data_IF_626221143099
#
_entry.id   IF_626221143099
#
_cell.length_a   1.000
_cell.length_b   1.000
_cell.length_c   1.000
_cell.angle_alpha   90.00
_cell.angle_beta   90.00
_cell.angle_gamma   90.00
#
_symmetry.space_group_name_H-M   'P 1'
#
loop_
_entity.id
_entity.type
_entity.pdbx_description
1 polymer ?
#
# COMPACT_ATOMS: atom_id res chain seq x y z
N UNK A 1 -32.31 65.70 -7.25
CA UNK A 1 -31.23 65.42 -8.56
C UNK A 1 -30.44 63.92 -7.86
N UNK A 2 -31.18 62.58 -8.72
CA UNK A 2 -30.94 61.34 -8.76
C UNK A 2 -29.72 61.30 -9.31
N UNK A 3 -28.04 61.17 -8.91
CA UNK A 3 -27.20 60.13 -9.56
C UNK A 3 -27.27 58.91 -9.79
N UNK A 4 -27.53 58.25 -11.15
CA UNK A 4 -27.63 57.00 -11.76
C UNK A 4 -26.14 57.24 -11.66
N UNK A 5 -25.41 55.52 -11.33
CA UNK A 5 -24.53 54.89 -10.83
C UNK A 5 -24.57 54.39 -12.20
N UNK A 6 -23.59 54.35 -13.13
CA UNK A 6 -23.47 53.32 -14.28
C UNK A 6 -22.55 52.46 -13.26
N UNK A 7 -23.20 50.84 -13.86
CA UNK A 7 -22.91 49.73 -13.75
C UNK A 7 -21.59 49.47 -14.78
N UNK A 8 -20.32 48.51 -13.86
CA UNK A 8 -19.26 48.75 -14.50
C UNK A 8 -19.55 47.75 -15.89
N UNK A 9 -18.50 48.27 -16.73
CA UNK A 9 -18.99 47.06 -18.29
C UNK A 9 -17.79 45.87 -17.50
N UNK A 10 -18.21 44.54 -17.70
CA UNK A 10 -17.38 43.32 -17.88
C UNK A 10 -16.32 43.45 -18.78
N UNK A 11 -15.52 43.21 -18.43
CA UNK A 11 -14.58 43.36 -19.01
C UNK A 11 -13.92 41.88 -20.38
N UNK A 12 -14.02 41.79 -22.07
CA UNK A 12 -13.88 41.06 -22.48
C UNK A 12 -12.90 39.92 -22.16
N UNK A 13 -14.33 38.54 -21.91
CA UNK A 13 -13.25 37.06 -21.80
C UNK A 13 -12.50 36.97 -23.06
N UNK A 14 -10.96 37.31 -23.07
CA UNK A 14 -10.23 36.16 -23.61
C UNK A 14 -10.67 34.85 -24.83
N UNK A 15 -11.21 35.18 -26.20
CA UNK A 15 -10.87 34.17 -26.81
C UNK A 15 -10.44 32.81 -27.06
N UNK A 16 -9.88 32.92 -26.66
CA UNK A 16 -8.33 32.13 -26.66
C UNK A 16 -8.24 30.78 -25.55
N UNK A 17 -9.59 31.19 -24.83
CA UNK A 17 -9.64 29.63 -23.88
C UNK A 17 -10.79 28.81 -24.31
N UNK A 18 -11.20 28.75 -25.42
CA UNK A 18 -12.21 27.73 -26.06
C UNK A 18 -11.47 26.46 -26.36
N UNK A 19 -9.97 26.56 -26.54
CA UNK A 19 -9.42 25.41 -27.33
C UNK A 19 -8.95 24.22 -26.01
N UNK A 20 -10.09 23.37 -26.05
CA UNK A 20 -9.91 22.04 -25.18
C UNK A 20 -8.44 21.96 -25.22
N UNK A 21 -7.85 21.61 -24.51
CA UNK A 21 -6.60 21.22 -23.73
C UNK A 21 -6.68 19.72 -24.10
N UNK A 22 -5.86 18.96 -25.00
CA UNK A 22 -5.70 17.88 -25.64
C UNK A 22 -5.81 16.90 -24.52
N UNK A 23 -6.90 15.80 -24.78
CA UNK A 23 -7.15 15.00 -24.05
C UNK A 23 -6.07 13.85 -23.64
N UNK A 24 -5.40 14.07 -22.12
CA UNK A 24 -4.75 13.36 -21.19
C UNK A 24 -4.97 12.10 -21.48
N UNK A 25 -3.72 10.86 -21.93
CA UNK A 25 -3.83 9.40 -22.15
C UNK A 25 -2.81 9.05 -21.06
N UNK A 26 -3.59 7.78 -20.17
CA UNK A 26 -2.75 7.34 -19.72
C UNK A 26 -3.38 5.70 -19.95
N UNK A 27 -1.64 4.77 -19.86
CA UNK A 27 -1.96 3.30 -19.86
C UNK A 27 -1.19 3.34 -18.57
N UNK A 28 -1.87 2.02 -17.44
CA UNK A 28 -1.66 1.71 -16.16
C UNK A 28 -1.72 0.39 -16.72
N UNK A 29 -0.47 -0.65 -16.19
CA UNK A 29 0.18 -1.75 -16.51
C UNK A 29 -0.13 -2.93 -15.08
N UNK A 30 -0.78 -3.65 -15.13
CA UNK A 30 -0.92 -4.51 -13.69
C UNK A 30 -2.37 -4.02 -12.66
N UNK A 31 -3.22 -4.49 -13.06
CA UNK A 31 -4.41 -4.15 -12.29
C UNK A 31 -5.01 -5.12 -10.95
N UNK A 32 -3.62 -4.99 -9.77
CA UNK A 32 -3.27 -5.37 -8.26
C UNK A 32 -4.02 -3.90 -7.94
N UNK A 33 -4.13 -4.30 -6.43
CA UNK A 33 -5.07 -3.16 -5.57
C UNK A 33 -3.86 -1.09 -6.17
N UNK A 34 -2.54 -1.74 -5.97
CA UNK A 34 -2.24 -0.10 -6.67
C UNK A 34 -2.03 0.51 -7.93
N UNK A 35 -2.57 -0.39 -8.83
CA UNK A 35 -2.58 -0.26 -10.12
C UNK A 35 -4.08 0.26 -10.39
N UNK A 36 -5.19 -0.64 -10.02
CA UNK A 36 -6.96 0.28 -9.97
C UNK A 36 -6.49 1.21 -9.20
N UNK A 37 -5.78 1.67 -8.23
CA UNK A 37 -5.97 2.69 -7.16
C UNK A 37 -5.28 3.62 -8.02
N UNK A 38 -4.56 3.49 -8.53
CA UNK A 38 -3.83 4.91 -9.83
C UNK A 38 -4.49 5.12 -11.21
N UNK A 39 -5.52 4.02 -11.90
CA UNK A 39 -6.01 4.04 -13.02
C UNK A 39 -7.12 5.57 -12.13
N UNK A 40 -7.61 4.78 -11.10
CA UNK A 40 -8.89 5.87 -10.29
C UNK A 40 -8.51 7.02 -10.27
N UNK A 41 -7.07 7.33 -9.27
CA UNK A 41 -6.57 8.81 -9.26
C UNK A 41 -6.37 9.00 -10.79
N UNK A 42 -5.89 9.32 -11.52
CA UNK A 42 -5.40 9.63 -12.60
C UNK A 42 -6.86 9.65 -13.34
N UNK A 43 -7.86 9.25 -13.59
CA UNK A 43 -9.10 9.38 -14.11
C UNK A 43 -9.98 10.76 -13.64
N UNK A 44 -9.77 10.48 -12.23
CA UNK A 44 -9.96 11.82 -11.44
C UNK A 44 -9.18 13.23 -11.69
N UNK A 45 -8.05 12.85 -12.29
CA UNK A 45 -7.16 13.79 -12.07
C UNK A 45 -7.39 14.52 -13.44
N UNK A 46 -8.85 13.86 -14.87
CA UNK A 46 -9.25 14.22 -16.10
C UNK A 46 -8.15 13.50 -17.06
N UNK A 47 -7.39 12.46 -16.67
CA UNK A 47 -6.84 11.95 -17.70
C UNK A 47 -7.98 10.36 -18.11
N UNK A 48 -7.64 10.49 -19.73
CA UNK A 48 -8.19 9.24 -19.90
C UNK A 48 -7.58 8.12 -20.19
N UNK A 49 -7.83 6.75 -19.17
CA UNK A 49 -7.08 5.67 -18.69
C UNK A 49 -7.50 4.38 -19.43
N UNK A 50 -6.68 4.02 -19.57
CA UNK A 50 -6.65 2.52 -20.13
C UNK A 50 -5.85 1.54 -18.98
N UNK A 51 -6.51 0.82 -18.32
CA UNK A 51 -5.97 -0.40 -17.39
C UNK A 51 -5.72 -1.76 -18.26
N UNK A 52 -4.71 -1.75 -18.17
CA UNK A 52 -4.21 -3.53 -18.54
C UNK A 52 -3.83 -5.07 -17.87
N UNK A 53 -4.42 -5.54 -17.52
CA UNK A 53 -3.96 -7.14 -16.67
C UNK A 53 -4.16 -8.27 -17.59
N UNK A 54 -3.21 -9.36 -17.50
CA UNK A 54 -3.14 -10.33 -17.78
C UNK A 54 -4.26 -11.00 -17.46
N UNK A 55 -4.89 -10.85 -15.88
CA UNK A 55 -5.38 -11.55 -15.05
C UNK A 55 -6.76 -10.98 -15.19
N UNK A 56 -7.71 -12.10 -15.19
CA UNK A 56 -9.55 -11.87 -15.25
C UNK A 56 -10.01 -10.85 -13.97
N UNK A 57 -10.80 -10.35 -13.75
CA UNK A 57 -11.36 -9.33 -12.67
C UNK A 57 -11.20 -10.73 -11.49
N UNK A 58 -11.76 -11.89 -11.60
CA UNK A 58 -11.76 -12.57 -10.22
C UNK A 58 -10.61 -13.38 -10.27
N UNK A 59 -9.73 -13.50 -10.74
CA UNK A 59 -8.23 -14.08 -10.60
C UNK A 59 -7.70 -13.04 -10.04
N UNK A 60 -7.56 -11.59 -10.23
CA UNK A 60 -7.30 -9.85 -9.82
C UNK A 60 -7.96 -10.41 -8.18
N UNK A 61 -9.10 -10.66 -7.33
CA UNK A 61 -9.57 -11.21 -6.25
C UNK A 61 -9.41 -11.73 -5.73
N UNK A 62 -8.59 -12.98 -6.38
CA UNK A 62 -8.44 -14.69 -5.42
C UNK A 62 -7.63 -14.55 -4.72
N UNK A 63 -6.65 -13.77 -4.09
CA UNK A 63 -5.71 -13.62 -3.17
C UNK A 63 -5.92 -13.52 -2.11
N UNK A 64 -5.58 -14.35 -0.93
CA UNK A 64 -5.87 -13.60 0.24
C UNK A 64 -4.86 -13.66 1.45
N UNK A 65 -5.09 -11.87 1.14
CA UNK A 65 -3.88 -10.99 2.35
C UNK A 65 -4.89 -9.94 2.95
N UNK A 66 -4.23 -9.60 4.14
CA UNK A 66 -5.23 -8.46 4.35
C UNK A 66 -3.63 -7.49 4.65
N UNK A 67 -4.31 -5.75 4.67
CA UNK A 67 -3.34 -4.86 4.39
C UNK A 67 -3.45 -4.09 5.43
N UNK A 68 -2.77 -3.52 6.83
CA UNK A 68 -2.81 -2.54 7.52
C UNK A 68 -2.77 -1.58 6.92
N UNK A 69 -3.42 -0.47 7.41
CA UNK A 69 -3.82 0.82 6.71
C UNK A 69 -3.45 1.91 7.32
N UNK A 70 -2.99 2.53 7.41
CA UNK A 70 -2.19 4.43 8.33
C UNK A 70 -3.53 5.24 7.95
N UNK A 71 -3.40 6.25 8.68
CA UNK A 71 -4.14 7.57 8.73
C UNK A 71 -4.01 8.04 7.33
N UNK A 72 -2.67 8.21 6.57
CA UNK A 72 -2.56 8.64 5.64
C UNK A 72 -2.81 8.11 4.44
N UNK A 73 -3.34 6.87 4.58
CA UNK A 73 -3.73 6.12 3.50
C UNK A 73 -4.97 6.33 3.74
N UNK A 74 -5.89 6.03 4.87
CA UNK A 74 -6.96 6.68 4.46
C UNK A 74 -7.59 7.48 4.34
N UNK A 75 -7.17 9.31 4.37
CA UNK A 75 -6.75 10.44 4.44
C UNK A 75 -6.86 10.20 2.88
N UNK A 76 -5.85 9.74 2.18
CA UNK A 76 -5.81 10.10 0.73
C UNK A 76 -7.36 8.86 -0.61
N UNK A 77 -7.41 8.00 0.45
CA UNK A 77 -8.98 7.35 0.00
C UNK A 77 -9.99 8.31 -0.03
N UNK A 78 -10.32 9.21 1.21
CA UNK A 78 -11.51 10.03 1.28
C UNK A 78 -11.10 11.21 0.39
N UNK A 79 -9.98 11.70 -0.10
CA UNK A 79 -9.94 12.77 -1.25
C UNK A 79 -10.44 12.03 -2.37
N UNK A 80 -10.11 10.46 -2.75
CA UNK A 80 -10.36 9.92 -3.71
C UNK A 80 -11.89 9.96 -3.76
N UNK A 81 -13.18 9.93 -2.51
CA UNK A 81 -14.25 9.36 -2.60
C UNK A 81 -14.35 8.30 -2.27
N UNK A 82 -13.39 7.20 -1.94
CA UNK A 82 -13.17 5.79 -1.81
C UNK A 82 -13.16 5.24 -0.81
N UNK A 83 -13.27 6.15 0.51
CA UNK A 83 -13.05 5.43 1.83
C UNK A 83 -15.07 5.46 2.39
N UNK A 84 -15.75 5.94 2.00
CA UNK A 84 -16.79 5.71 2.71
C UNK A 84 -17.31 3.71 2.32
N UNK A 85 -17.15 3.73 0.76
CA UNK A 85 -17.21 2.50 0.38
C UNK A 85 -16.48 1.53 1.36
N UNK A 86 -14.94 1.43 1.29
CA UNK A 86 -13.77 0.68 1.40
C UNK A 86 -14.29 0.93 3.30
N UNK A 87 -14.69 1.96 3.72
CA UNK A 87 -14.54 1.31 5.51
C UNK A 87 -15.96 0.69 5.72
N UNK A 88 -16.77 0.30 4.68
CA UNK A 88 -17.77 -1.05 5.22
C UNK A 88 -17.17 -2.26 5.42
N UNK A 89 -16.18 -2.27 4.79
CA UNK A 89 -15.37 -3.99 4.53
C UNK A 89 -13.80 -3.82 5.23
N UNK A 90 -13.57 -2.66 5.94
CA UNK A 90 -12.41 -2.46 6.84
C UNK A 90 -12.55 -2.34 8.16
N UNK A 91 -11.67 -3.47 8.70
CA UNK A 91 -11.72 -3.50 9.94
C UNK A 91 -10.95 -2.53 10.99
N UNK A 92 -11.59 -1.80 11.80
CA UNK A 92 -10.74 -0.70 12.28
C UNK A 92 -10.75 -1.64 13.73
N UNK A 93 -8.72 -1.26 13.70
CA UNK A 93 -8.04 -1.69 15.24
C UNK A 93 -7.90 -0.55 16.07
N UNK A 94 -8.60 -0.24 17.70
CA UNK A 94 -8.27 0.33 18.38
C UNK A 94 -6.74 0.79 19.16
N UNK A 95 -6.33 -0.34 19.61
CA UNK A 95 -5.02 -0.84 20.35
C UNK A 95 -4.18 -1.47 19.22
N UNK A 96 -2.83 -1.39 19.19
CA UNK A 96 -1.65 -1.81 18.73
C UNK A 96 -0.65 -2.02 20.29
N UNK A 97 -0.44 -3.71 20.27
CA UNK A 97 0.82 -3.71 21.00
C UNK A 97 1.89 -4.05 20.27
N UNK A 98 3.02 -3.17 20.95
CA UNK A 98 4.11 -3.76 20.32
C UNK A 98 4.91 -4.07 21.32
N UNK A 99 5.57 -5.49 20.96
CA UNK A 99 5.82 -6.89 22.18
C UNK A 99 7.12 -7.32 21.79
N UNK A 100 8.23 -6.82 22.37
CA UNK A 100 9.84 -7.46 22.37
C UNK A 100 9.80 -8.76 23.52
N UNK A 101 9.25 -9.61 22.67
CA UNK A 101 9.69 -10.47 23.61
C UNK A 101 10.98 -11.44 24.26
N UNK A 102 11.87 -10.69 23.79
CA UNK A 102 13.14 -11.23 24.54
C UNK A 102 13.33 -10.25 24.93
N UNK A 103 12.96 -9.38 24.90
CA UNK A 103 13.73 -7.53 26.20
C UNK A 103 12.60 -7.83 27.25
N UNK A 104 11.55 -8.98 27.06
CA UNK A 104 10.49 -8.89 27.91
C UNK A 104 10.05 -6.96 28.32
N UNK A 105 9.44 -6.34 27.34
CA UNK A 105 8.94 -5.54 27.06
C UNK A 105 7.77 -5.15 26.25
N UNK A 106 6.85 -3.98 26.58
CA UNK A 106 5.71 -4.22 25.41
C UNK A 106 5.23 -2.82 25.41
N UNK A 107 5.36 -2.14 24.60
CA UNK A 107 3.86 -0.36 24.22
C UNK A 107 3.11 -1.21 24.18
N UNK A 108 2.27 -0.20 24.22
CA UNK A 108 0.49 -0.35 23.58
C UNK A 108 0.53 1.31 23.37
N UNK A 109 -0.09 1.37 21.90
CA UNK A 109 -0.76 2.78 21.16
C UNK A 109 -2.00 2.68 21.54
N UNK A 110 -2.70 3.47 21.71
CA UNK A 110 -4.44 3.66 21.95
C UNK A 110 -4.80 4.56 20.65
N UNK A 111 -6.42 5.01 20.96
CA UNK A 111 -6.48 6.25 20.39
C UNK A 111 -5.96 7.75 20.58
N UNK A 112 -5.62 7.70 22.19
CA UNK A 112 -5.13 8.88 22.49
C UNK A 112 -3.60 9.18 22.05
N UNK A 113 -3.09 7.93 21.19
CA UNK A 113 -1.36 8.31 20.51
C UNK A 113 -1.75 8.89 19.16
N UNK A 114 -2.76 8.93 18.78
CA UNK A 114 -2.91 9.38 17.39
C UNK A 114 -3.36 10.68 17.28
N UNK A 115 -4.11 11.14 18.21
CA UNK A 115 -4.89 12.97 18.54
C UNK A 115 -3.30 13.73 18.43
N UNK A 116 -2.06 13.61 18.35
CA UNK A 116 -1.53 15.10 18.22
C UNK A 116 -0.71 14.76 16.93
N UNK A 117 -1.22 14.40 15.74
CA UNK A 117 -1.12 14.52 14.55
C UNK A 117 -2.08 15.31 13.63
N UNK A 118 -2.71 16.29 14.86
CA UNK A 118 -3.66 17.41 13.87
C UNK A 118 -5.28 17.01 13.38
N UNK A 119 -5.20 15.72 13.72
CA UNK A 119 -6.62 14.65 13.29
C UNK A 119 -8.09 14.92 14.03
N UNK A 120 -8.04 15.44 15.34
CA UNK A 120 -8.87 15.69 16.30
C UNK A 120 -10.19 16.08 16.02
N UNK A 121 -10.21 16.63 15.06
CA UNK A 121 -11.19 17.29 14.51
C UNK A 121 -12.40 16.12 13.90
N UNK A 122 -11.98 15.18 13.26
CA UNK A 122 -13.10 14.18 12.28
C UNK A 122 -12.63 12.73 13.53
N UNK A 123 -12.76 12.85 14.74
CA UNK A 123 -13.04 11.89 15.82
C UNK A 123 -12.49 10.46 15.06
N UNK A 124 -10.91 10.45 15.42
CA UNK A 124 -10.13 8.87 15.32
C UNK A 124 -11.00 7.68 15.70
N UNK A 125 -11.85 6.98 15.57
CA UNK A 125 -11.95 6.02 15.49
C UNK A 125 -10.81 4.25 15.59
N UNK A 126 -10.11 5.05 15.28
CA UNK A 126 -8.87 3.70 15.13
C UNK A 126 -7.92 4.15 15.33
N UNK A 127 -6.88 3.40 15.55
CA UNK A 127 -5.41 3.64 15.18
C UNK A 127 -4.57 3.26 13.76
N UNK A 128 -5.84 2.26 12.93
CA UNK A 128 -5.61 2.13 12.14
C UNK A 128 -6.68 0.90 11.50
N UNK A 129 -6.54 0.15 10.12
CA UNK A 129 -7.28 -0.50 9.84
C UNK A 129 -6.87 -1.36 9.07
N UNK A 130 -7.62 -2.60 9.13
CA UNK A 130 -7.27 -3.87 8.18
C UNK A 130 -8.26 -4.50 7.18
N UNK A 131 -7.86 -4.17 5.86
CA UNK A 131 -8.65 -4.24 4.99
C UNK A 131 -8.07 -5.26 4.09
N UNK A 132 -8.84 -6.62 4.02
CA UNK A 132 -8.85 -7.91 3.13
C UNK A 132 -8.67 -7.48 1.94
N UNK A 133 -7.84 -8.26 0.92
CA UNK A 133 -7.63 -8.28 -0.72
C UNK A 133 -9.13 -8.31 -1.23
N UNK A 134 -9.50 -9.31 -1.00
CA UNK A 134 -10.74 -9.83 -1.97
C UNK A 134 -11.86 -8.60 -1.75
N UNK A 135 -12.53 -8.34 -0.61
CA UNK A 135 -13.37 -6.84 -0.54
C UNK A 135 -12.71 -5.75 -1.11
N UNK A 136 -11.49 -5.21 -1.08
CA UNK A 136 -11.09 -4.23 -1.37
C UNK A 136 -10.75 -4.56 -3.02
N UNK A 137 -10.59 -5.20 -3.80
CA UNK A 137 -10.38 -5.44 -4.94
C UNK A 137 -11.78 -6.05 -5.72
N UNK A 138 -12.67 -6.26 -4.97
CA UNK A 138 -14.38 -6.57 -5.45
C UNK A 138 -15.02 -4.89 -5.95
N UNK A 139 -14.14 -3.78 -4.46
CA UNK A 139 -14.64 -2.36 -4.46
C UNK A 139 -14.05 -1.25 -5.70
N UNK A 140 -12.84 -1.85 -5.59
CA UNK A 140 -12.46 -1.34 -7.01
C UNK A 140 -12.40 -1.71 -8.13
N UNK A 141 -13.00 -2.76 -8.51
CA UNK A 141 -12.65 -3.01 -9.97
C UNK A 141 -14.28 -2.41 -10.00
N UNK A 142 -15.73 -2.60 -9.20
CA UNK A 142 -16.25 -2.01 -9.34
C UNK A 142 -16.61 -0.50 -9.26
N UNK A 143 -15.79 0.48 -9.04
CA UNK A 143 -15.33 1.30 -9.12
C UNK A 143 -15.00 1.97 -10.82
N UNK A 144 -13.70 1.31 -10.81
CA UNK A 144 -13.33 1.36 -12.23
C UNK A 144 -14.01 0.74 -13.42
N UNK A 145 -15.23 -0.01 -13.39
CA UNK A 145 -15.98 -0.46 -14.48
C UNK A 145 -17.05 0.58 -14.27
N UNK A 146 -17.47 1.23 -13.47
CA UNK A 146 -18.07 2.56 -13.32
C UNK A 146 -18.00 3.80 -14.14
N UNK A 147 -16.47 4.22 -14.16
CA UNK A 147 -16.17 5.29 -14.37
C UNK A 147 -15.97 5.49 -16.17
N UNK A 148 -16.41 5.95 -16.62
CA UNK A 148 -16.43 6.43 -18.13
C UNK A 148 -15.10 6.89 -18.49
N UNK A 149 -14.31 7.53 -17.75
CA UNK A 149 -12.62 7.63 -18.01
C UNK A 149 -11.63 6.66 -18.30
N UNK A 150 -12.50 5.52 -17.99
CA UNK A 150 -11.41 4.63 -18.09
C UNK A 150 -11.79 3.51 -18.43
N UNK A 151 -11.00 2.57 -19.35
CA UNK A 151 -11.16 1.38 -19.94
C UNK A 151 -10.30 0.06 -19.94
N UNK A 152 -10.93 -0.71 -19.54
CA UNK A 152 -10.39 -1.91 -18.58
C UNK A 152 -10.20 -3.21 -20.01
N UNK A 153 -8.89 -3.71 -19.76
CA UNK A 153 -8.28 -4.90 -20.61
C UNK A 153 -8.12 -6.15 -19.56
N UNK A 154 -8.66 -6.70 -19.33
CA UNK A 154 -8.64 -7.96 -18.25
C UNK A 154 -8.52 -9.03 -18.86
N UNK A 155 -7.77 -10.24 -18.49
CA UNK A 155 -7.55 -11.43 -18.70
C UNK A 155 -7.00 -11.30 -20.18
N UNK A 156 -6.87 -10.41 -21.10
CA UNK A 156 -6.00 -10.53 -22.42
C UNK A 156 -4.62 -10.57 -21.74
N UNK A 157 -3.98 -11.61 -22.58
CA UNK A 157 -3.02 -11.88 -22.87
C UNK A 157 -1.96 -10.98 -23.79
N UNK A 158 -1.76 -9.32 -23.88
CA UNK A 158 -2.07 -8.56 -24.56
C UNK A 158 -0.53 -8.57 -24.36
N UNK A 159 0.63 -8.99 -25.70
CA UNK A 159 1.90 -8.54 -25.70
C UNK A 159 2.51 -7.16 -25.16
N UNK A 160 3.35 -6.93 -25.00
CA UNK A 160 3.90 -5.17 -24.02
C UNK A 160 4.06 -4.57 -24.97
N UNK A 161 4.15 -5.11 -26.76
CA UNK A 161 4.11 -4.54 -27.81
C UNK A 161 2.43 -4.86 -28.73
N UNK A 162 2.07 -5.47 -28.25
CA UNK A 162 0.71 -5.74 -29.15
C UNK A 162 -0.47 -4.73 -29.61
N UNK A 163 -0.28 -4.33 -30.92
CA UNK A 163 -1.69 -3.46 -31.79
C UNK A 163 -2.51 -3.95 -30.81
N UNK A 164 -3.54 -3.32 -30.12
CA UNK A 164 -4.84 -3.47 -29.89
C UNK A 164 -5.33 -2.92 -31.10
N UNK A 165 -6.02 -3.68 -31.82
CA UNK A 165 -6.89 -3.40 -32.86
C UNK A 165 -8.28 -3.35 -32.88
N UNK A 166 -8.48 -2.09 -31.93
CA UNK A 166 -10.01 -1.59 -31.95
C UNK A 166 -10.30 -0.69 -33.18
N UNK A 167 -11.07 -1.09 -34.39
CA UNK A 167 -11.47 -0.53 -35.07
C UNK A 167 -12.30 0.84 -34.85
N UNK A 168 -11.22 1.90 -35.44
CA UNK A 168 -11.39 3.08 -35.66
C UNK A 168 -10.56 3.54 -36.14
N UNK A 169 -10.35 4.75 -37.06
CA UNK A 169 -9.13 5.23 -38.35
C UNK A 169 -8.42 6.06 -37.97
N UNK A 170 -7.59 6.08 -36.13
CA UNK A 170 -6.91 6.29 -35.71
C UNK A 170 -5.79 5.69 -35.39
N UNK A 171 -4.71 5.39 -36.22
CA UNK A 171 -3.18 4.40 -35.42
C UNK A 171 -3.38 4.57 -34.33
N UNK A 172 -2.92 3.97 -33.28
CA UNK A 172 -2.17 3.38 -31.80
C UNK A 172 -1.67 4.75 -31.44
N UNK A 173 -2.54 5.29 -30.66
CA UNK A 173 -1.78 6.75 -30.27
C UNK A 173 -0.62 6.49 -28.45
N UNK A 174 0.35 6.57 -28.89
CA UNK A 174 1.12 6.00 -27.68
C UNK A 174 0.39 7.19 -26.27
N UNK A 175 0.06 6.46 -25.19
CA UNK A 175 0.43 7.03 -24.26
C UNK A 175 0.47 8.45 -23.85
N UNK A 176 0.44 9.41 -22.97
CA UNK A 176 1.48 10.49 -22.69
C UNK A 176 1.98 10.22 -21.66
N UNK A 177 1.10 9.17 -20.79
CA UNK A 177 2.03 8.56 -19.58
C UNK A 177 2.23 7.12 -19.08
N UNK A 178 2.84 6.25 -19.23
CA UNK A 178 2.68 5.05 -18.93
C UNK A 178 3.41 4.72 -17.65
N UNK A 179 2.37 3.87 -17.18
CA UNK A 179 2.34 3.21 -15.55
C UNK A 179 2.69 2.00 -15.17
N UNK A 180 3.99 1.58 -14.97
CA UNK A 180 3.95 0.12 -14.30
C UNK A 180 3.87 -0.08 -12.83
N UNK A 181 2.69 -0.74 -12.56
CA UNK A 181 1.97 -1.29 -11.41
C UNK A 181 1.90 -2.75 -11.58
N UNK A 182 2.38 -3.44 -12.04
CA UNK A 182 2.61 -4.81 -12.66
C UNK A 182 3.32 -5.54 -11.61
N UNK A 183 4.00 -5.00 -10.06
CA UNK A 183 4.52 -6.08 -9.17
C UNK A 183 5.82 -6.40 -9.40
N UNK A 184 6.37 -7.06 -8.19
CA UNK A 184 8.20 -7.17 -8.27
C UNK A 184 8.45 -7.44 -9.14
N UNK A 185 7.67 -9.03 -10.20
CA UNK A 185 8.84 -8.96 -10.90
C UNK A 185 8.60 -8.18 -12.50
N UNK A 186 7.77 -7.13 -12.13
CA UNK A 186 7.20 -5.92 -13.21
C UNK A 186 8.75 -6.40 -14.95
N UNK A 187 7.48 -6.70 -15.47
CA UNK A 187 8.03 -7.53 -16.72
C UNK A 187 8.42 -6.11 -17.18
N UNK A 188 7.48 -4.94 -16.96
CA UNK A 188 8.06 -3.40 -17.86
C UNK A 188 9.08 -2.68 -17.49
N UNK A 189 9.28 -2.87 -16.17
CA UNK A 189 10.71 -2.25 -15.91
C UNK A 189 11.53 -2.58 -16.46
N UNK A 190 12.17 -4.21 -16.76
CA UNK A 190 13.08 -5.22 -17.22
C UNK A 190 12.76 -4.65 -18.39
N UNK A 191 11.61 -4.70 -19.52
CA UNK A 191 11.75 -4.03 -20.69
C UNK A 191 12.44 -2.65 -20.50
N UNK A 192 12.24 -1.69 -19.99
CA UNK A 192 12.67 -0.42 -19.90
C UNK A 192 14.30 -0.24 -19.47
N UNK A 193 14.65 -1.59 -19.48
CA UNK A 193 16.66 -1.45 -18.89
C UNK A 193 16.61 -0.83 -17.28
N UNK A 194 15.61 -0.92 -16.76
CA UNK A 194 15.61 0.00 -15.04
C UNK A 194 16.04 -1.20 -14.18
N UNK A 195 17.34 -1.52 -13.57
CA UNK A 195 18.03 -2.67 -12.75
C UNK A 195 17.23 -1.72 -11.34
N UNK A 196 17.24 -3.00 -10.63
CA UNK A 196 17.03 -2.64 -9.07
C UNK A 196 18.04 -3.03 -8.36
N UNK A 197 18.32 -2.95 -6.91
CA UNK A 197 18.72 -3.25 -6.03
C UNK A 197 18.34 -4.49 -5.23
N UNK A 198 18.55 -5.20 -4.83
CA UNK A 198 18.21 -6.68 -4.22
C UNK A 198 19.03 -6.79 -3.21
N UNK A 199 18.54 -6.91 -2.09
CA UNK A 199 19.25 -7.55 -0.53
C UNK A 199 17.80 -8.36 -0.36
N UNK A 200 18.56 -9.66 -0.61
CA UNK A 200 17.70 -11.14 0.26
C UNK A 200 17.40 -11.46 1.73
N UNK A 201 16.43 -11.30 2.94
CA UNK A 201 16.77 -11.65 3.57
C UNK A 201 16.93 -12.99 3.97
N UNK A 202 17.40 -13.53 4.77
CA UNK A 202 17.54 -14.99 5.35
C UNK A 202 16.35 -15.34 6.08
N UNK A 203 15.25 -14.69 6.02
CA UNK A 203 13.63 -14.52 6.18
C UNK A 203 13.13 -14.97 5.00
N UNK A 204 12.07 -15.75 5.37
CA UNK A 204 10.87 -15.77 4.31
C UNK A 204 9.50 -15.17 5.75
N UNK A 205 8.37 -14.51 5.05
CA UNK A 205 7.54 -14.56 5.93
C UNK A 205 6.17 -15.85 5.48
N UNK A 206 5.17 -16.02 6.37
CA UNK A 206 4.58 -16.89 6.63
C UNK A 206 3.20 -16.08 6.64
N UNK A 207 2.49 -16.46 5.87
CA UNK A 207 0.76 -15.88 6.30
C UNK A 207 -0.45 -17.16 6.58
N UNK A 208 -1.38 -16.95 7.65
CA UNK A 208 -2.50 -18.03 7.93
C UNK A 208 -3.25 -16.67 8.43
N UNK A 209 -4.68 -17.68 8.60
CA UNK A 209 -5.88 -17.37 9.11
C UNK A 209 -6.08 -18.08 9.71
N UNK A 210 -6.32 -17.64 11.15
CA UNK A 210 -6.87 -18.97 12.24
C UNK A 210 -8.02 -18.01 13.22
N UNK A 211 -8.20 -19.00 14.05
CA UNK A 211 -9.29 -18.30 15.55
C UNK A 211 -8.45 -18.03 15.99
N UNK A 212 -8.51 -16.87 17.26
CA UNK A 212 -7.61 -16.80 18.49
C UNK A 212 -8.42 -16.56 19.61
N UNK A 213 -8.44 -16.77 20.95
CA UNK A 213 -9.00 -16.32 22.08
C UNK A 213 -8.01 -15.88 22.66
N UNK A 214 -8.82 -14.86 23.59
CA UNK A 214 -7.59 -13.85 24.27
C UNK A 214 -7.28 -12.36 23.67
N UNK A 215 -7.73 -12.52 22.35
CA UNK A 215 -7.72 -11.59 21.37
C UNK A 215 -8.61 -10.57 21.83
N UNK A 216 -8.35 -9.43 21.67
CA UNK A 216 -9.47 -8.20 21.89
C UNK A 216 -9.84 -8.06 20.03
N UNK A 217 -11.21 -8.33 19.75
CA UNK A 217 -11.58 -7.99 18.09
C UNK A 217 -11.25 -6.64 17.99
N UNK A 218 -10.43 -5.63 18.36
CA UNK A 218 -10.15 -4.42 17.93
C UNK A 218 -8.52 -3.99 18.18
N UNK A 219 -8.01 -5.22 18.65
CA UNK A 219 -6.53 -5.12 19.35
C UNK A 219 -5.81 -5.68 17.90
N UNK A 220 -4.55 -4.99 17.17
CA UNK A 220 -3.26 -5.27 16.81
C UNK A 220 -2.09 -5.87 17.15
N UNK A 221 -1.53 -6.52 17.38
CA UNK A 221 -0.35 -6.95 17.61
C UNK A 221 0.91 -7.06 16.50
N UNK A 222 1.90 -6.79 16.79
CA UNK A 222 3.22 -6.71 16.41
C UNK A 222 4.65 -7.77 17.48
N UNK A 223 4.94 -8.32 17.46
CA UNK A 223 5.46 -9.64 18.33
C UNK A 223 7.01 -9.45 17.45
N UNK A 224 8.15 -8.59 18.27
CA UNK A 224 9.44 -9.00 18.19
C UNK A 224 9.74 -9.97 18.42
N UNK A 225 10.53 -10.82 17.93
CA UNK A 225 10.78 -11.91 17.92
C UNK A 225 12.35 -12.34 17.46
N UNK A 226 13.46 -13.01 18.17
CA UNK A 226 14.92 -13.32 17.71
C UNK A 226 15.48 -13.57 16.43
N UNK A 227 14.07 -14.48 15.76
CA UNK A 227 13.42 -15.39 14.54
C UNK A 227 13.04 -14.10 13.27
N UNK A 228 12.33 -13.42 13.91
CA UNK A 228 11.62 -11.90 13.17
C UNK A 228 10.59 -11.46 13.81
N UNK A 229 10.31 -10.52 13.05
CA UNK A 229 8.71 -9.63 13.55
C UNK A 229 7.13 -10.81 13.21
N UNK A 230 6.51 -10.83 13.87
CA UNK A 230 5.52 -11.89 14.10
C UNK A 230 4.15 -10.36 14.38
N UNK A 231 3.49 -10.17 13.27
CA UNK A 231 1.91 -9.63 12.90
C UNK A 231 0.70 -10.39 13.70
N UNK A 232 -0.28 -10.11 14.33
CA UNK A 232 -1.31 -10.66 14.61
C UNK A 232 -2.62 -9.50 14.73
N UNK A 233 -3.08 -9.96 12.86
CA UNK A 233 -3.94 -9.09 12.62
C UNK A 233 -5.81 -8.80 12.65
N UNK A 234 -6.41 -8.71 13.53
CA UNK A 234 -7.94 -8.94 13.93
C UNK A 234 -8.74 -8.47 11.99
N UNK A 235 -9.55 -9.36 12.08
CA UNK A 235 -10.39 -9.65 10.88
C UNK A 235 -11.33 -9.37 11.14
N UNK A 236 -11.63 -8.93 11.95
CA UNK A 236 -13.29 -9.32 12.57
C UNK A 236 -13.52 -10.58 12.79
N UNK A 237 -14.85 -10.63 13.68
CA UNK A 237 -15.58 -12.05 13.91
C UNK A 237 -15.03 -12.91 14.78
N UNK A 238 -14.07 -12.49 15.20
CA UNK A 238 -12.96 -13.57 16.34
C UNK A 238 -11.51 -14.61 14.97
N UNK A 239 -12.01 -13.72 13.48
CA UNK A 239 -10.92 -14.35 12.60
C UNK A 239 -9.50 -13.46 12.41
N UNK A 240 -8.03 -13.60 12.78
CA UNK A 240 -7.16 -13.05 13.03
C UNK A 240 -5.97 -13.63 11.48
N UNK A 241 -5.53 -12.39 11.04
CA UNK A 241 -4.68 -12.56 9.86
C UNK A 241 -3.13 -12.58 10.84
N UNK A 242 -1.89 -13.88 10.38
CA UNK A 242 -0.78 -14.20 10.65
C UNK A 242 -0.47 -14.02 9.64
N UNK A 243 1.07 -12.96 10.26
CA UNK A 243 2.10 -12.23 9.56
C UNK A 243 3.49 -13.08 10.23
N UNK A 244 4.09 -13.89 10.04
CA UNK A 244 5.12 -14.29 10.56
C UNK A 244 6.40 -14.72 9.73
N UNK A 245 7.37 -13.64 10.35
CA UNK A 245 8.67 -13.36 9.92
C UNK A 245 9.31 -14.46 10.52
N UNK A 246 10.36 -15.28 9.21
CA UNK A 246 11.49 -16.37 10.39
C UNK A 246 11.91 -16.74 9.72
N UNK A 247 12.92 -17.66 9.86
CA UNK A 247 14.59 -18.09 8.66
C UNK A 247 13.44 -19.33 7.77
N UNK A 248 13.65 -19.41 6.18
CA UNK A 248 13.10 -20.18 5.32
C UNK A 248 12.52 -21.49 5.66
N UNK A 249 13.67 -21.93 6.08
CA UNK A 249 13.77 -23.12 6.41
C UNK A 249 12.41 -23.63 7.39
N UNK A 250 12.60 -22.81 8.30
CA UNK A 250 11.67 -23.07 9.80
C UNK A 250 10.51 -22.87 8.83
N UNK A 251 9.88 -21.89 8.36
CA UNK A 251 8.37 -21.34 7.84
C UNK A 251 8.06 -22.23 6.72
N UNK A 252 9.13 -23.18 6.18
CA UNK A 252 8.99 -24.37 4.94
C UNK A 252 8.40 -25.16 5.38
N UNK A 253 9.11 -26.07 7.13
CA UNK A 253 8.18 -26.77 7.50
C UNK A 253 7.00 -26.23 8.23
N UNK A 254 7.04 -25.48 8.59
CA UNK A 254 5.40 -25.47 9.14
C UNK A 254 4.11 -25.04 8.25
N UNK A 255 4.86 -24.52 7.02
CA UNK A 255 3.48 -24.49 6.25
C UNK A 255 3.39 -26.03 5.96
N UNK A 256 4.28 -27.10 5.83
CA UNK A 256 4.21 -28.66 5.26
C UNK A 256 3.28 -29.42 6.92
N UNK A 257 3.11 -28.59 7.76
CA UNK A 257 2.49 -29.12 8.63
C UNK A 257 1.09 -29.67 8.65
N UNK A 258 0.11 -30.30 9.47
CA UNK A 258 -1.05 -30.62 9.45
C UNK A 258 -1.52 -29.30 10.63
N UNK A 259 -2.91 -29.41 9.69
CA UNK A 259 -3.44 -28.38 11.04
C UNK A 259 -3.58 -28.42 12.50
N UNK A 260 -3.21 -29.55 13.24
CA UNK A 260 -3.61 -29.20 14.56
C UNK A 260 -1.73 -29.30 14.70
N UNK A 261 -0.98 -29.92 14.46
CA UNK A 261 0.78 -29.44 14.72
C UNK A 261 0.81 -27.78 14.20
N UNK A 262 -0.03 -27.56 13.40
CA UNK A 262 0.41 -25.93 13.12
C UNK A 262 0.13 -24.97 13.98
N UNK A 263 -1.38 -24.64 14.46
CA UNK A 263 -1.74 -24.71 15.98
C UNK A 263 -0.98 -24.64 17.27
N UNK A 264 -0.26 -26.30 17.32
CA UNK A 264 0.53 -26.22 18.63
C UNK A 264 1.98 -25.74 18.51
N UNK A 265 2.43 -25.75 17.36
CA UNK A 265 3.52 -24.82 17.08
C UNK A 265 3.20 -22.96 16.98
N UNK A 266 2.02 -22.84 16.78
CA UNK A 266 1.81 -20.87 17.09
C UNK A 266 1.34 -20.97 18.12
N UNK A 267 0.89 -21.63 19.24
CA UNK A 267 0.49 -21.96 20.18
C UNK A 267 1.95 -21.49 21.08
N UNK A 268 3.41 -21.90 20.83
CA UNK A 268 4.39 -21.93 21.55
C UNK A 268 5.13 -20.40 21.13
N UNK A 269 4.38 -20.12 19.73
CA UNK A 269 5.11 -18.41 19.01
C UNK A 269 4.46 -17.47 19.48
N UNK A 270 2.96 -17.52 20.37
CA UNK A 270 2.69 -16.40 20.50
C UNK A 270 2.52 -16.05 22.47
N UNK A 271 2.33 -15.20 22.69
CA UNK A 271 1.71 -14.86 24.44
C UNK A 271 1.00 -15.92 24.76
N UNK A 272 1.20 -16.49 25.82
CA UNK A 272 0.31 -17.58 26.73
C UNK A 272 -1.32 -16.85 26.42
N UNK A 273 -1.32 -15.71 26.90
CA UNK A 273 -3.11 -15.30 26.65
C UNK A 273 -3.43 -15.46 25.11
N UNK A 274 -2.79 -15.24 24.44
CA UNK A 274 -3.11 -15.45 23.00
C UNK A 274 -3.23 -16.97 22.68
N UNK A 275 -4.50 -17.97 22.34
CA UNK A 275 -4.62 -18.94 22.08
C UNK A 275 -5.25 -19.69 20.86
N UNK A 276 -4.62 -20.63 20.20
CA UNK A 276 -4.81 -20.92 18.70
C UNK A 276 -5.85 -21.60 19.06
N UNK A 277 -7.64 -21.46 18.06
CA UNK A 277 -8.58 -22.64 18.27
C UNK A 277 -8.68 -22.84 17.00
N UNK A 278 -8.89 -22.54 16.16
CA UNK A 278 -8.49 -22.91 14.75
C UNK A 278 -8.02 -22.69 13.15
N UNK A 279 -7.71 -23.41 12.58
CA UNK A 279 -6.82 -22.68 11.37
C UNK A 279 -8.10 -22.52 10.33
N UNK A 280 -8.36 -21.61 10.13
CA UNK A 280 -9.56 -21.14 8.99
C UNK A 280 -8.64 -20.83 7.60
N UNK A 281 -7.58 -20.70 7.32
CA UNK A 281 -6.59 -20.98 5.73
C UNK A 281 -5.15 -21.69 6.48
N UNK A 282 -4.73 -22.66 4.89
CA UNK A 282 -3.91 -22.59 5.57
C UNK A 282 -2.37 -21.94 5.00
N UNK A 283 -1.44 -22.03 5.91
CA UNK A 283 -0.65 -21.42 5.82
C UNK A 283 0.28 -21.38 4.62
N UNK A 284 0.99 -20.13 4.27
CA UNK A 284 1.44 -20.18 2.93
C UNK A 284 2.71 -19.32 3.05
N UNK A 285 3.80 -19.64 2.79
CA UNK A 285 5.24 -18.96 3.26
C UNK A 285 5.94 -18.22 1.45
N UNK A 286 6.22 -16.96 1.30
CA UNK A 286 6.78 -16.50 0.48
C UNK A 286 8.25 -16.00 0.86
N UNK A 287 9.50 -15.75 0.04
CA UNK A 287 10.47 -14.90 0.55
C UNK A 287 10.44 -13.99 0.33
N UNK A 288 11.22 -13.09 1.08
CA UNK A 288 10.75 -11.77 1.37
C UNK A 288 12.75 -10.75 0.77
N UNK A 289 12.34 -10.12 0.59
CA UNK A 289 14.11 -9.13 -0.11
C UNK A 289 13.09 -7.86 0.08
N UNK A 290 14.33 -6.92 0.15
CA UNK A 290 14.31 -5.22 0.15
C UNK A 290 14.66 -4.89 -1.25
N UNK A 291 13.95 -4.87 -1.90
CA UNK A 291 14.32 -3.82 -3.13
C UNK A 291 14.12 -2.70 -4.16
N UNK A 292 14.67 -1.77 -4.75
CA UNK A 292 14.77 -0.46 -4.88
C UNK A 292 15.51 -0.80 -6.72
N UNK A 293 14.01 -0.02 -6.92
CA UNK A 293 14.41 0.17 -8.68
C UNK A 293 15.41 1.61 -8.25
N UNK A 294 16.58 1.54 -9.61
CA UNK A 294 17.44 2.28 -9.60
C UNK A 294 17.14 3.72 -10.00
N UNK A 295 15.86 3.52 -10.39
CA UNK A 295 14.82 4.65 -11.19
C UNK A 295 13.25 4.44 -10.90
N UNK A 296 12.54 5.51 -10.74
CA UNK A 296 11.08 5.39 -11.02
C UNK A 296 11.11 5.78 -11.93
N UNK A 297 11.29 6.69 -12.65
CA UNK A 297 10.98 6.89 -14.43
C UNK A 297 12.34 6.73 -15.38
N UNK A 298 11.58 6.26 -16.88
CA UNK A 298 12.20 6.21 -17.99
C UNK A 298 11.72 7.19 -19.16
N UNK A 299 11.78 8.21 -19.84
CA UNK A 299 10.62 9.11 -20.18
C UNK A 299 9.38 9.18 -19.61
N UNK A 300 8.72 9.01 -20.71
CA UNK A 300 7.05 8.93 -20.13
C UNK A 300 6.32 7.93 -18.66
N UNK A 301 7.48 6.80 -18.88
CA UNK A 301 7.09 5.50 -17.54
C UNK A 301 7.51 5.91 -16.57
N UNK A 302 6.23 5.65 -15.54
CA UNK A 302 6.38 5.87 -14.06
C UNK A 302 6.49 3.95 -13.45
N UNK A 303 7.04 3.64 -12.70
CA UNK A 303 7.21 2.85 -11.89
C UNK A 303 6.50 3.06 -10.76
N UNK A 304 5.72 2.83 -10.34
CA UNK A 304 4.30 2.69 -8.99
C UNK A 304 4.55 1.04 -8.24
N UNK A 305 4.52 1.17 -6.81
CA UNK A 305 4.42 -0.01 -6.01
C UNK A 305 6.01 -0.83 -6.21
N UNK A 306 5.16 -1.95 -5.78
CA UNK A 306 5.88 -3.17 -5.89
C UNK A 306 6.90 -3.15 -7.33
N UNK A 307 6.56 -2.46 -8.52
CA UNK A 307 7.51 -2.54 -9.66
C UNK A 307 8.73 -1.32 -9.08
N UNK A 308 8.49 -0.29 -8.02
CA UNK A 308 9.70 0.43 -7.98
C UNK A 308 10.66 -0.05 -6.24
N UNK A 309 9.64 -0.62 -5.76
CA UNK A 309 10.13 -0.87 -4.68
C UNK A 309 9.35 -2.08 -3.83
N UNK A 310 10.17 -2.56 -2.70
CA UNK A 310 9.82 -3.84 -1.68
C UNK A 310 10.07 -3.81 -0.45
N UNK A 311 9.13 -3.28 0.58
CA UNK A 311 10.01 -3.35 1.47
C UNK A 311 9.76 -4.75 2.66
N UNK A 312 10.30 -4.88 3.88
CA UNK A 312 10.02 -5.82 4.63
C UNK A 312 8.65 -5.80 5.59
N UNK A 313 7.69 -7.23 5.21
CA UNK A 313 6.10 -6.56 5.60
C UNK A 313 6.08 -5.98 7.57
N UNK A 314 7.45 -5.77 8.45
CA UNK A 314 7.30 -5.44 8.98
C UNK A 314 6.08 -3.97 9.25
N UNK A 315 5.90 -3.82 10.45
CA UNK A 315 4.77 -2.46 10.36
C UNK A 315 3.98 -2.10 9.22
N UNK A 316 3.69 -3.67 8.65
CA UNK A 316 2.18 -3.01 7.39
C UNK A 316 2.41 -2.27 6.48
N UNK A 317 3.90 -2.03 6.25
CA UNK A 317 4.34 -0.63 5.47
C UNK A 317 4.12 -0.53 3.98
N UNK A 318 4.01 -1.51 3.57
CA UNK A 318 4.18 -2.13 1.43
C UNK A 318 3.29 -1.50 1.39
N UNK A 319 1.67 -1.79 1.38
CA UNK A 319 0.73 -1.32 1.10
C UNK A 319 0.55 0.18 0.84
N UNK A 320 1.10 1.05 2.25
CA UNK A 320 0.56 2.52 2.43
C UNK A 320 1.93 3.23 1.65
N UNK A 321 2.85 2.56 1.51
CA UNK A 321 4.22 3.29 0.75
C UNK A 321 3.61 3.30 -0.74
N UNK A 322 2.72 1.87 -1.25
CA UNK A 322 2.88 1.99 -3.22
C UNK A 322 1.38 3.23 -2.72
N UNK A 323 0.66 3.81 -1.72
CA UNK A 323 -0.42 4.41 -1.99
C UNK A 323 0.05 5.47 -1.82
N UNK A 324 1.24 6.18 -1.14
CA UNK A 324 2.20 7.33 -1.75
C UNK A 324 2.36 7.81 -3.06
N UNK A 325 2.89 6.28 -3.36
CA UNK A 325 3.40 6.64 -4.88
C UNK A 325 2.12 6.88 -5.93
N UNK A 326 0.69 6.82 -5.42
CA UNK A 326 -0.64 6.66 -6.16
C UNK A 326 -0.74 8.18 -6.07
N UNK A 327 -0.72 8.71 -4.70
CA UNK A 327 -1.04 10.16 -4.38
C UNK A 327 0.13 10.89 -5.08
N UNK A 328 1.35 11.04 -5.06
CA UNK A 328 2.34 11.74 -5.68
C UNK A 328 2.16 11.42 -6.82
N UNK A 329 1.93 10.65 -7.81
CA UNK A 329 1.59 10.59 -9.05
C UNK A 329 0.25 11.28 -9.47
N UNK A 330 -0.79 10.88 -8.62
CA UNK A 330 -2.23 12.21 -8.80
C UNK A 330 -1.91 13.03 -9.07
N UNK A 331 -1.10 13.44 -7.76
CA UNK A 331 -0.63 14.94 -7.73
C UNK A 331 0.16 16.00 -9.08
N UNK A 332 1.03 14.56 -9.68
CA UNK A 332 1.80 15.69 -10.74
C UNK A 332 0.32 15.45 -12.10
N UNK A 333 0.00 14.61 -12.19
CA UNK A 333 -0.87 14.24 -13.30
C UNK A 333 -2.14 15.54 -13.33
N UNK A 334 -2.49 15.96 -11.77
CA UNK A 334 -3.54 17.21 -11.78
C UNK A 334 -2.53 18.51 -12.20
N UNK A 335 -0.83 18.77 -12.14
CA UNK A 335 -0.25 19.78 -11.98
C UNK A 335 0.00 19.35 -13.80
N UNK A 336 -0.36 18.37 -14.59
CA UNK A 336 -0.42 18.42 -16.31
C UNK A 336 -1.64 18.92 -16.61
N UNK A 337 -2.70 18.41 -15.72
CA UNK A 337 -4.26 18.35 -16.74
C UNK A 337 -4.39 20.39 -16.47
N UNK A 338 -3.82 20.89 -15.57
CA UNK A 338 -3.69 22.18 -15.17
C UNK A 338 -2.89 23.20 -16.20
N UNK A 339 -2.01 22.41 -16.83
CA UNK A 339 -1.26 22.93 -17.73
C UNK A 339 0.02 23.26 -17.29
N UNK A 340 0.22 23.38 -15.74
CA UNK A 340 1.14 24.14 -14.65
C UNK A 340 2.60 23.31 -15.33
N UNK A 341 2.37 21.71 -15.79
CA UNK A 341 3.55 20.67 -16.40
C UNK A 341 3.13 19.77 -17.51
N UNK A 342 4.28 19.96 -18.23
CA UNK A 342 4.07 19.66 -19.48
C UNK A 342 4.07 17.82 -19.13
N UNK A 343 3.01 17.40 -19.69
CA UNK A 343 2.62 15.65 -19.64
C UNK A 343 4.07 14.94 -19.89
N UNK A 344 4.57 15.24 -20.43
CA UNK A 344 5.95 14.15 -20.66
C UNK A 344 6.91 14.36 -19.30
N UNK A 345 6.84 15.77 -18.62
CA UNK A 345 7.76 15.31 -17.48
C UNK A 345 7.10 14.73 -16.17
N UNK A 346 5.38 14.68 -16.30
CA UNK A 346 4.83 13.89 -14.94
C UNK A 346 5.04 12.61 -14.69
N UNK A 347 5.95 11.95 -15.20
CA UNK A 347 7.22 10.31 -14.82
C UNK A 347 8.07 10.90 -13.98
N UNK A 348 8.91 11.82 -14.45
CA UNK A 348 10.01 12.38 -13.94
C UNK A 348 9.89 13.35 -12.73
N UNK A 349 8.75 14.11 -12.48
CA UNK A 349 8.74 14.54 -11.53
C UNK A 349 8.44 13.92 -10.04
N UNK A 350 7.34 13.25 -10.63
CA UNK A 350 7.18 11.74 -9.33
C UNK A 350 8.07 10.92 -9.36
N UNK A 351 9.10 10.40 -10.16
CA UNK A 351 10.04 9.74 -9.47
C UNK A 351 10.98 10.47 -8.75
N UNK A 352 11.19 12.09 -9.06
CA UNK A 352 12.22 12.68 -7.78
C UNK A 352 11.59 12.86 -6.81
N UNK A 353 10.11 13.12 -6.48
CA UNK A 353 9.94 13.15 -5.19
C UNK A 353 9.51 11.73 -4.34
N UNK A 354 9.29 10.94 -4.99
CA UNK A 354 9.09 9.55 -4.38
C UNK A 354 10.57 9.17 -3.79
N UNK A 355 11.80 9.65 -4.28
CA UNK A 355 13.24 8.40 -4.06
C UNK A 355 13.64 8.47 -2.57
N UNK A 356 13.48 9.77 -2.11
CA UNK A 356 14.02 10.01 -0.51
C UNK A 356 12.86 9.16 0.18
N UNK A 357 11.85 9.51 0.28
CA UNK A 357 10.90 9.12 0.74
C UNK A 357 10.45 7.31 0.83
N UNK A 358 10.47 6.95 -0.07
CA UNK A 358 10.45 5.50 -0.50
C UNK A 358 12.19 4.87 0.04
N UNK A 359 13.18 5.53 -0.08
CA UNK A 359 14.38 4.90 0.23
C UNK A 359 14.69 5.55 2.18
N UNK A 360 13.67 5.89 2.88
CA UNK A 360 13.94 6.60 3.98
C UNK A 360 12.70 5.16 4.72
N UNK A 361 11.29 5.03 4.04
CA UNK A 361 10.97 3.93 4.70
C UNK A 361 11.62 2.53 4.84
N UNK A 362 12.54 2.03 3.63
CA UNK A 362 12.99 1.42 3.20
C UNK A 362 14.23 0.52 4.47
N UNK A 363 14.61 2.02 4.48
CA UNK A 363 16.21 2.33 5.81
C UNK A 363 15.25 2.13 6.65
N UNK A 364 14.32 2.45 6.76
CA UNK A 364 13.54 2.03 8.54
C UNK A 364 13.50 0.75 8.83
N UNK A 365 12.45 0.24 7.48
CA UNK A 365 12.13 -1.12 8.09
C UNK A 365 13.45 -2.04 8.27
N UNK A 366 14.36 -2.20 7.22
CA UNK A 366 15.14 -3.02 7.23
C UNK A 366 16.02 -2.54 8.82
N UNK A 367 16.56 -1.65 9.19
CA UNK A 367 16.38 -1.34 10.41
C UNK A 367 16.09 -1.62 11.71
N UNK A 368 14.51 -2.16 11.31
CA UNK A 368 13.38 -2.43 12.32
C UNK A 368 13.69 -4.25 12.73
N UNK A 369 14.13 -4.58 11.34
CA UNK A 369 14.29 -5.79 11.23
C UNK A 369 15.38 -6.33 12.04
N UNK A 370 16.59 -5.35 11.12
CA UNK A 370 18.02 -5.56 11.93
C UNK A 370 18.32 -5.78 13.38
N UNK A 371 17.55 -4.58 14.45
CA UNK A 371 17.86 -4.58 15.47
C UNK A 371 16.89 -5.47 16.04
N UNK A 372 15.53 -5.79 15.83
CA UNK A 372 14.56 -6.81 16.59
C UNK A 372 14.69 -8.19 16.54
N UNK A 373 15.36 -9.04 15.24
CA UNK A 373 16.00 -9.77 14.55
C UNK A 373 17.59 -10.11 14.92
N UNK A 374 17.85 -10.70 16.02
CA UNK A 374 19.11 -10.35 16.68
C UNK A 374 19.13 -11.12 17.62
N UNK A 375 20.73 -11.65 18.75
CA UNK A 375 21.32 -11.88 19.52
C UNK A 375 22.05 -11.10 20.58
N UNK A 376 22.56 -9.83 19.54
CA UNK A 376 23.43 -9.09 20.03
C UNK A 376 23.54 -8.93 21.76
N UNK A 377 23.90 -8.48 22.56
CA UNK A 377 23.34 -8.24 24.05
C UNK A 377 23.47 -6.64 23.78
N UNK A 378 24.17 -5.89 23.53
CA UNK A 378 24.27 -4.92 23.49
C UNK A 378 22.76 -3.75 22.50
N UNK A 379 22.49 -4.78 21.66
CA UNK A 379 21.26 -4.14 21.15
C UNK A 379 20.00 -4.68 21.77
N UNK A 380 19.81 -5.70 22.87
CA UNK A 380 19.49 -5.88 23.71
C UNK A 380 18.77 -4.80 24.28
N UNK A 381 20.16 -4.09 24.93
CA UNK A 381 19.82 -2.81 25.93
C UNK A 381 19.60 -1.61 25.18
N UNK A 382 20.09 -1.71 24.43
CA UNK A 382 19.77 -0.31 23.53
C UNK A 382 18.27 -0.05 23.26
N UNK A 383 17.80 -1.45 22.80
CA UNK A 383 16.07 -1.97 22.25
C UNK A 383 15.35 -1.56 23.62
N UNK A 384 15.61 -1.81 25.06
CA UNK A 384 14.98 -1.86 25.96
C UNK A 384 14.97 -0.47 26.07
N UNK A 385 16.20 -0.01 26.37
CA UNK A 385 16.37 1.59 26.31
C UNK A 385 15.11 2.31 25.51
N UNK A 386 15.37 2.13 23.92
CA UNK A 386 14.60 2.76 23.12
C UNK A 386 13.01 2.65 23.38
N UNK A 387 12.58 1.55 23.94
CA UNK A 387 10.58 0.79 24.34
C UNK A 387 10.82 1.62 25.21
N UNK A 388 11.37 1.90 26.42
CA UNK A 388 11.54 2.72 27.54
C UNK A 388 10.88 4.45 27.51
N UNK A 389 12.32 4.72 26.49
CA UNK A 389 12.14 5.94 26.09
C UNK A 389 10.44 6.55 25.54
N UNK A 390 10.11 5.67 24.22
CA UNK A 390 8.96 5.49 23.53
C UNK A 390 7.69 5.21 24.37
N UNK A 391 7.85 4.77 25.12
CA UNK A 391 6.67 5.09 26.73
C UNK A 391 6.68 5.53 27.42
N UNK A 392 7.58 6.18 27.82
CA UNK A 392 7.51 7.94 28.38
C UNK A 392 7.53 9.02 27.93
N UNK A 393 7.40 8.57 26.25
CA UNK A 393 7.57 9.95 25.52
C UNK A 393 6.02 9.68 24.58
N UNK A 394 5.00 11.04 24.59
CA UNK A 394 4.05 11.62 23.87
C UNK A 394 4.43 11.34 22.54
N UNK A 395 5.42 12.21 21.97
CA UNK A 395 5.89 12.18 20.63
C UNK A 395 6.63 11.15 19.94
N UNK A 396 7.14 10.11 20.65
CA UNK A 396 7.18 9.02 20.26
C UNK A 396 6.23 7.97 19.27
N UNK A 397 5.12 8.34 19.92
CA UNK A 397 3.64 7.32 19.76
C UNK A 397 3.05 8.03 18.37
N UNK A 398 3.47 9.15 18.17
CA UNK A 398 2.72 9.47 17.45
C UNK A 398 2.68 9.54 15.80
N UNK A 399 4.23 9.13 15.61
CA UNK A 399 4.82 8.13 14.21
C UNK A 399 4.65 6.82 14.00
N UNK A 400 4.35 6.51 14.64
CA UNK A 400 3.72 4.70 14.27
C UNK A 400 2.99 4.46 13.69
#
# INVERSE_FOLDING_TARGET
MSALALAPVPAPTPSWRTDRLPQLRARVLGGGPTGALTALALAQAGWRVQLIDPLSGSQLQARRRAYALSHSSRMFLQRLGLWELLSEVAVPFRSLRLCDLEAGRAIGFGLDDVGSCGTRADGAEAVGWILQHQPLMQRLLEQLEAHAGISLSLGDVASPGGNAESSGSAGPQLPDLLVAADGSASPTRRSAGIRRWRLPYAQACLTAQVRLRGSAPDQAWELFRREGPFAVLPLGDGTTQLVWSAPAERLGRLEALDPVAFLDALATALPERLQPEALLERPRAFPVALELARRFHRGSLALVGEAAHRCHPVGGQGMNLCWRDVEELQRQALRAAAGELPPAAVAAAYGRRRWADVLLTLLFTDLLVRIFSNRQPLLLSCRRLALDLMARSKIGRAHV
#
